data_IF_581615773831
#
_entry.id   IF_581615773831
#
_cell.length_a   1.000
_cell.length_b   1.000
_cell.length_c   1.000
_cell.angle_alpha   90.00
_cell.angle_beta   90.00
_cell.angle_gamma   90.00
#
_symmetry.space_group_name_H-M   'P 1'
#
loop_
_entity.id
_entity.type
_entity.pdbx_description
1 polymer ?
#
# COMPACT_ATOMS: atom_id res chain seq x y z
N UNK A 1 -7.99 77.24 -37.62
CA UNK A 1 -7.77 77.05 -35.84
C UNK A 1 -8.27 76.97 -34.95
N UNK A 2 -7.98 75.48 -33.93
CA UNK A 2 -8.37 75.59 -32.80
C UNK A 2 -7.91 74.28 -32.50
N UNK A 3 -7.23 73.48 -31.99
CA UNK A 3 -6.91 72.13 -31.18
C UNK A 3 -7.85 71.86 -30.47
N UNK A 4 -8.24 70.08 -30.29
CA UNK A 4 -9.25 69.10 -29.64
C UNK A 4 -8.27 68.60 -29.06
N UNK A 5 -8.20 68.60 -27.67
CA UNK A 5 -7.56 67.89 -26.63
C UNK A 5 -8.48 66.50 -26.92
N UNK A 6 -7.30 65.55 -27.16
CA UNK A 6 -8.04 63.76 -26.63
C UNK A 6 -7.64 63.91 -25.62
N UNK A 7 -9.05 63.23 -24.52
CA UNK A 7 -8.77 62.76 -23.30
C UNK A 7 -8.68 61.50 -23.46
N UNK A 8 -7.77 61.40 -23.30
CA UNK A 8 -7.23 59.67 -22.56
C UNK A 8 -8.03 58.72 -20.97
N UNK A 9 -8.77 58.37 -21.75
CA UNK A 9 -9.74 57.65 -20.44
C UNK A 9 -8.63 56.54 -19.57
N UNK A 10 -8.40 56.34 -18.81
CA UNK A 10 -7.70 55.33 -18.40
C UNK A 10 -8.45 54.30 -18.01
N UNK A 11 -8.89 53.04 -18.09
CA UNK A 11 -9.48 52.09 -17.97
C UNK A 11 -8.63 51.13 -16.75
N UNK A 12 -9.17 52.14 -15.83
CA UNK A 12 -8.43 50.91 -14.78
C UNK A 12 -9.04 49.46 -14.35
N UNK A 13 -8.47 48.50 -15.17
CA UNK A 13 -8.98 46.88 -15.25
C UNK A 13 -8.49 46.58 -13.61
N UNK A 14 -9.59 46.46 -12.86
CA UNK A 14 -9.33 45.84 -11.27
C UNK A 14 -9.23 44.43 -11.62
N UNK A 15 -7.74 44.01 -11.25
CA UNK A 15 -7.98 42.45 -11.50
C UNK A 15 -7.89 42.16 -9.97
N UNK A 16 -9.21 41.60 -9.69
CA UNK A 16 -9.36 41.01 -8.29
C UNK A 16 -8.91 39.26 -8.61
N UNK A 17 -7.46 39.60 -8.21
CA UNK A 17 -6.59 38.33 -7.73
C UNK A 17 -7.28 37.67 -6.83
N UNK A 18 -8.40 36.52 -6.87
CA UNK A 18 -8.69 35.74 -6.16
C UNK A 18 -7.51 34.75 -5.57
N UNK A 19 -7.09 35.09 -4.13
CA UNK A 19 -6.31 34.11 -3.48
C UNK A 19 -7.17 33.24 -2.84
N UNK A 20 -7.48 32.22 -3.88
CA UNK A 20 -7.28 30.99 -3.75
C UNK A 20 -6.86 30.35 -2.54
N UNK A 21 -6.70 30.56 -1.14
CA UNK A 21 -6.73 29.94 -0.08
C UNK A 21 -6.32 28.36 -0.06
N UNK A 22 -5.20 27.36 -0.91
CA UNK A 22 -5.40 26.23 -0.87
C UNK A 22 -5.00 26.26 0.81
N UNK A 23 -5.80 25.42 1.56
CA UNK A 23 -5.67 25.06 2.59
C UNK A 23 -4.83 23.65 2.61
N UNK A 24 -3.36 24.13 2.48
CA UNK A 24 -2.48 22.77 2.71
C UNK A 24 -2.84 22.44 4.23
N UNK A 25 -3.48 21.10 4.53
CA UNK A 25 -3.65 20.30 5.55
C UNK A 25 -1.25 20.55 6.14
N UNK A 26 -1.62 20.77 6.90
CA UNK A 26 -0.22 20.76 7.32
C UNK A 26 0.40 19.65 7.76
N UNK A 27 0.45 18.86 6.76
CA UNK A 27 1.24 17.53 6.95
C UNK A 27 2.76 17.63 7.34
N UNK A 28 2.91 16.64 8.32
CA UNK A 28 4.57 16.79 9.00
C UNK A 28 5.42 16.27 7.45
N UNK A 29 6.01 17.20 6.80
CA UNK A 29 7.09 17.28 5.98
C UNK A 29 8.64 16.65 6.54
N UNK A 30 8.97 15.11 6.31
CA UNK A 30 9.46 14.27 6.26
C UNK A 30 10.45 13.82 5.06
N UNK A 31 11.78 14.34 5.09
CA UNK A 31 12.81 14.98 3.85
C UNK A 31 13.79 13.43 4.76
N UNK A 32 13.75 12.54 3.45
CA UNK A 32 15.32 11.78 3.48
C UNK A 32 16.51 12.17 3.94
N UNK A 33 16.75 11.75 5.49
CA UNK A 33 18.61 12.06 5.96
C UNK A 33 19.58 11.93 5.09
N UNK A 34 20.06 12.54 4.92
CA UNK A 34 21.34 12.15 4.38
C UNK A 34 22.79 12.33 5.60
N UNK A 35 22.42 12.32 6.97
CA UNK A 35 23.16 11.70 8.02
C UNK A 35 23.71 10.63 8.17
N UNK A 36 25.13 10.42 7.86
CA UNK A 36 25.74 9.13 8.27
C UNK A 36 25.12 8.91 10.07
N UNK A 37 24.44 7.64 10.80
CA UNK A 37 24.29 6.79 11.83
C UNK A 37 25.64 6.45 12.08
N UNK A 38 25.61 6.51 13.29
CA UNK A 38 27.05 5.68 13.72
C UNK A 38 26.82 5.55 15.43
N UNK A 39 26.83 3.79 15.22
CA UNK A 39 26.36 3.06 16.25
C UNK A 39 27.38 2.50 17.06
N UNK A 40 27.94 2.59 18.40
CA UNK A 40 29.04 2.05 19.02
C UNK A 40 30.48 2.03 18.05
N UNK A 41 30.93 3.53 17.28
CA UNK A 41 31.62 3.85 16.75
C UNK A 41 31.56 3.14 15.13
N UNK A 42 30.52 2.18 15.07
CA UNK A 42 30.35 1.93 12.95
C UNK A 42 29.21 2.61 12.84
N UNK A 43 29.43 2.52 11.76
CA UNK A 43 28.49 3.37 10.66
C UNK A 43 27.49 2.12 10.37
N UNK A 44 25.97 2.15 10.83
CA UNK A 44 24.76 1.74 10.82
C UNK A 44 24.06 2.02 9.53
N UNK A 45 24.04 1.32 8.61
CA UNK A 45 23.35 1.60 7.46
C UNK A 45 21.66 1.16 8.00
N UNK A 46 21.00 2.63 7.76
CA UNK A 46 19.74 2.81 8.18
C UNK A 46 18.54 3.78 8.13
N UNK A 47 17.77 3.62 7.49
CA UNK A 47 16.78 4.86 6.84
C UNK A 47 16.59 5.98 8.06
N UNK A 48 16.81 7.07 7.84
CA UNK A 48 16.85 7.84 8.31
C UNK A 48 15.74 9.44 7.47
N UNK A 49 15.05 9.96 8.46
CA UNK A 49 14.07 11.52 7.84
C UNK A 49 14.64 12.37 8.51
N UNK A 50 14.71 13.12 8.40
CA UNK A 50 14.80 15.02 8.83
C UNK A 50 13.20 15.30 9.02
N UNK A 51 12.58 16.09 10.11
CA UNK A 51 11.38 16.60 10.68
C UNK A 51 11.84 17.53 11.47
N UNK A 52 10.94 18.67 11.11
CA UNK A 52 11.64 19.81 11.71
C UNK A 52 12.93 20.21 12.37
N UNK A 53 14.14 19.77 11.70
CA UNK A 53 15.60 19.58 11.90
C UNK A 53 16.00 18.54 12.68
N UNK A 54 15.09 17.82 12.98
CA UNK A 54 15.27 16.72 13.93
C UNK A 54 16.16 15.29 13.20
N UNK A 55 16.39 14.16 13.57
CA UNK A 55 16.62 12.95 12.43
C UNK A 55 16.12 11.90 13.14
N UNK A 56 15.32 11.25 12.27
CA UNK A 56 14.52 10.59 13.31
C UNK A 56 14.39 9.35 12.44
N UNK A 57 14.79 7.92 12.96
CA UNK A 57 14.99 6.24 12.26
C UNK A 57 13.95 5.56 13.34
N UNK A 58 13.63 4.71 12.49
CA UNK A 58 12.76 3.60 12.58
C UNK A 58 13.18 2.86 14.28
N UNK A 59 12.60 2.55 15.16
CA UNK A 59 13.24 2.07 16.44
C UNK A 59 13.96 0.27 16.19
N UNK A 60 13.02 -0.08 15.36
CA UNK A 60 13.50 -1.43 14.82
C UNK A 60 15.16 -1.23 14.55
N UNK A 61 15.28 -0.90 13.68
CA UNK A 61 16.62 -0.33 13.14
C UNK A 61 17.44 0.01 14.40
N UNK A 62 17.39 0.98 15.23
CA UNK A 62 18.06 0.55 15.92
C UNK A 62 17.90 -0.35 16.94
N UNK A 63 17.03 -1.24 17.64
CA UNK A 63 17.13 -2.36 18.00
C UNK A 63 17.77 -3.39 17.73
N UNK A 64 17.98 -3.61 16.17
CA UNK A 64 18.29 -4.58 15.21
C UNK A 64 20.35 -3.73 15.31
N UNK A 65 20.39 -2.56 15.63
CA UNK A 65 21.94 -2.22 15.58
C UNK A 65 22.52 -2.08 16.82
N UNK A 66 21.50 -2.42 18.12
CA UNK A 66 22.05 -2.02 19.76
C UNK A 66 21.78 -3.65 20.29
N UNK A 67 20.79 -4.35 19.03
CA UNK A 67 21.08 -5.58 20.31
C UNK A 67 20.01 -5.84 21.44
N UNK A 68 18.89 -4.53 21.09
CA UNK A 68 17.48 -4.80 21.62
C UNK A 68 16.16 -5.59 21.04
N UNK A 69 15.23 -6.04 21.81
CA UNK A 69 14.11 -6.66 21.27
C UNK A 69 12.94 -5.45 20.97
N UNK A 70 12.22 -5.02 19.84
CA UNK A 70 11.08 -4.12 19.42
C UNK A 70 10.14 -5.06 18.52
N UNK A 71 9.17 -4.88 19.17
CA UNK A 71 8.31 -5.44 18.24
C UNK A 71 6.59 -4.82 18.93
N UNK A 72 5.53 -4.99 17.61
CA UNK A 72 4.09 -4.75 17.98
C UNK A 72 3.50 -5.63 19.06
N UNK A 73 2.98 -5.11 20.11
CA UNK A 73 1.92 -5.96 20.79
C UNK A 73 0.62 -5.89 20.48
N UNK A 74 -0.28 -6.63 19.54
CA UNK A 74 -1.22 -6.20 19.48
C UNK A 74 -2.57 -6.52 20.39
N UNK A 75 -2.34 -7.40 21.71
CA UNK A 75 -2.90 -7.17 22.53
C UNK A 75 -3.75 -6.14 23.43
N UNK A 76 -1.98 -5.60 23.81
CA UNK A 76 -2.01 -4.18 24.77
C UNK A 76 -1.95 -3.04 23.88
N UNK A 77 -1.88 -3.34 22.29
CA UNK A 77 -2.11 -2.01 21.22
C UNK A 77 -0.82 -1.10 21.32
N UNK A 78 0.84 -1.55 21.91
CA UNK A 78 1.53 -1.00 22.04
C UNK A 78 2.92 -1.25 21.32
N UNK A 79 3.85 -0.73 20.93
CA UNK A 79 5.36 -0.90 20.17
C UNK A 79 5.40 -1.41 22.16
N UNK A 80 6.34 -2.96 22.08
CA UNK A 80 7.07 -2.94 22.96
C UNK A 80 9.01 -2.97 22.87
N UNK A 81 9.28 -2.40 23.71
CA UNK A 81 10.62 -2.24 23.76
C UNK A 81 11.29 -3.25 24.86
N UNK A 82 12.42 -3.94 24.69
CA UNK A 82 12.70 -5.52 25.90
C UNK A 82 14.05 -5.21 25.94
N UNK A 83 14.95 -4.14 26.73
CA UNK A 83 16.01 -3.78 26.04
C UNK A 83 17.40 -4.80 26.78
N UNK A 84 16.41 -5.98 27.44
CA UNK A 84 17.43 -7.49 27.97
C UNK A 84 17.05 -8.37 27.15
N UNK A 85 16.29 -8.84 26.24
CA UNK A 85 16.57 -9.22 24.98
C UNK A 85 16.71 -9.18 23.63
N UNK A 86 17.73 -10.23 23.01
CA UNK A 86 18.36 -9.52 21.97
C UNK A 86 17.62 -9.19 20.35
N UNK A 87 17.55 -8.48 19.58
CA UNK A 87 16.49 -8.61 18.62
C UNK A 87 16.59 -9.56 17.95
N UNK A 88 14.93 -10.32 17.66
CA UNK A 88 14.34 -11.21 16.82
C UNK A 88 13.84 -10.45 15.47
N UNK A 89 13.27 -9.57 15.79
CA UNK A 89 12.04 -9.03 14.47
C UNK A 89 11.00 -9.77 14.74
N UNK A 90 10.54 -10.92 15.93
CA UNK A 90 9.47 -11.81 15.92
C UNK A 90 8.75 -11.18 17.02
N UNK A 91 7.70 -11.08 17.23
CA UNK A 91 6.70 -10.72 18.61
C UNK A 91 6.74 -12.01 19.03
N UNK A 92 7.00 -11.74 20.39
CA UNK A 92 6.78 -13.22 21.52
C UNK A 92 5.61 -14.08 21.65
N UNK A 93 5.47 -15.38 21.34
CA UNK A 93 3.94 -16.05 21.16
C UNK A 93 3.60 -16.14 22.70
N UNK A 94 2.57 -15.88 23.21
CA UNK A 94 2.07 -15.85 24.32
C UNK A 94 2.33 -17.65 24.62
N UNK A 95 2.35 -17.99 25.29
CA UNK A 95 2.28 -19.69 25.89
C UNK A 95 1.07 -19.85 26.29
N UNK A 96 0.34 -20.15 25.68
CA UNK A 96 -1.20 -21.04 25.68
C UNK A 96 -0.63 -22.12 26.70
N UNK A 97 -0.90 -22.78 27.97
CA UNK A 97 -0.78 -23.92 28.67
C UNK A 97 -1.28 -24.58 27.83
N UNK A 98 -0.24 -25.77 28.02
CA UNK A 98 -0.90 -27.51 27.91
C UNK A 98 -0.71 -28.33 26.61
N UNK A 99 0.32 -29.07 26.12
CA UNK A 99 0.36 -29.91 25.69
C UNK A 99 1.16 -29.91 24.47
N UNK A 100 2.07 -31.69 23.98
CA UNK A 100 3.07 -31.64 23.66
C UNK A 100 3.29 -31.34 22.18
N UNK A 101 3.84 -30.71 21.85
CA UNK A 101 4.91 -30.57 20.05
C UNK A 101 4.23 -31.03 19.19
N UNK A 102 4.07 -30.34 18.55
CA UNK A 102 4.41 -30.66 16.55
C UNK A 102 4.81 -28.97 16.30
N UNK A 103 5.86 -28.33 15.54
CA UNK A 103 6.46 -27.20 15.30
C UNK A 103 5.24 -26.90 13.99
N UNK A 104 4.30 -25.80 14.09
CA UNK A 104 3.32 -24.94 13.29
C UNK A 104 4.27 -24.09 12.49
N UNK A 105 4.68 -24.55 11.23
CA UNK A 105 4.36 -22.79 10.29
C UNK A 105 3.23 -22.47 10.52
N UNK A 106 3.64 -20.72 10.69
CA UNK A 106 2.64 -19.97 10.68
C UNK A 106 1.76 -20.15 9.26
N UNK A 107 0.89 -20.56 9.42
CA UNK A 107 -0.43 -20.79 8.37
C UNK A 107 -1.11 -19.89 9.21
N UNK A 108 -1.03 -18.18 8.13
CA UNK A 108 -2.61 -17.97 8.54
C UNK A 108 -3.63 -18.58 8.03
N UNK A 109 -4.67 -18.87 8.82
CA UNK A 109 -5.75 -19.99 7.99
C UNK A 109 -6.24 -19.51 7.06
N UNK A 110 -6.48 -20.21 5.80
CA UNK A 110 -6.85 -19.80 4.31
C UNK A 110 -7.88 -19.54 4.63
N UNK A 111 -9.05 -19.10 5.68
CA UNK A 111 -10.41 -18.80 5.91
C UNK A 111 -10.22 -17.50 6.27
N UNK A 112 -8.87 -17.12 6.55
CA UNK A 112 -9.29 -15.83 7.12
C UNK A 112 -8.40 -14.83 5.82
N UNK A 113 -7.43 -15.13 4.60
CA UNK A 113 -7.15 -14.63 4.05
C UNK A 113 -8.20 -13.96 2.77
N UNK A 114 -8.77 -15.09 2.74
CA UNK A 114 -10.38 -15.42 1.64
C UNK A 114 -11.23 -14.18 2.44
N UNK A 115 -11.56 -14.09 3.43
CA UNK A 115 -12.26 -13.34 4.25
C UNK A 115 -11.80 -11.66 3.96
N UNK A 116 -10.21 -11.71 4.13
CA UNK A 116 -10.00 -10.08 3.89
C UNK A 116 -9.60 -9.88 2.11
N UNK A 117 -9.66 -10.85 1.51
CA UNK A 117 -10.17 -10.63 -0.10
C UNK A 117 -11.95 -10.07 0.03
N UNK A 118 -12.25 -10.49 -0.01
CA UNK A 118 -13.97 -10.22 0.44
C UNK A 118 -14.07 -8.93 0.94
N UNK A 119 -13.72 -8.61 1.75
CA UNK A 119 -13.61 -7.43 2.61
C UNK A 119 -13.03 -5.92 1.76
N UNK A 120 -12.01 -6.62 1.02
CA UNK A 120 -11.33 -5.72 -0.11
C UNK A 120 -12.81 -5.12 -1.10
N UNK A 121 -13.01 -6.07 -1.36
CA UNK A 121 -14.54 -6.17 -2.75
C UNK A 121 -15.48 -5.31 -2.23
N UNK A 122 -16.27 -5.47 -0.74
CA UNK A 122 -16.99 -4.85 -0.67
C UNK A 122 -16.94 -3.52 -0.18
N UNK A 123 -15.88 -3.35 0.45
CA UNK A 123 -15.47 -1.66 0.72
C UNK A 123 -15.76 -1.10 -0.68
N UNK A 124 -14.83 -1.78 -1.71
CA UNK A 124 -14.60 -0.70 -3.33
C UNK A 124 -15.66 -0.75 -3.43
N UNK A 125 -16.79 -2.03 -3.71
CA UNK A 125 -17.93 -1.74 -4.03
C UNK A 125 -18.92 -0.79 -3.04
N UNK A 126 -18.50 -0.41 -1.83
CA UNK A 126 -19.36 0.81 -1.18
C UNK A 126 -18.53 2.19 -1.61
N UNK A 127 -17.62 2.48 -2.28
CA UNK A 127 -16.75 3.24 -2.82
C UNK A 127 -17.74 3.99 -4.36
N UNK A 128 -17.58 2.34 -4.88
CA UNK A 128 -18.21 2.30 -6.39
C UNK A 128 -19.68 3.43 -6.19
N UNK A 129 -20.54 2.61 -5.12
CA UNK A 129 -22.04 2.99 -4.83
C UNK A 129 -22.08 4.51 -3.82
N UNK A 130 -21.03 5.07 -3.45
CA UNK A 130 -20.85 6.41 -3.05
C UNK A 130 -20.67 7.48 -4.15
N UNK A 131 -19.91 7.10 -5.25
CA UNK A 131 -19.67 7.64 -6.39
C UNK A 131 -20.48 7.49 -7.81
N UNK A 132 -21.85 7.01 -7.05
CA UNK A 132 -22.48 6.99 -8.31
C UNK A 132 -22.59 5.63 -9.16
N UNK A 133 -21.61 5.08 -9.37
CA UNK A 133 -21.22 3.38 -9.80
C UNK A 133 -21.65 2.53 -9.69
N UNK A 134 -21.98 1.37 -10.43
CA UNK A 134 -22.10 -0.02 -10.33
C UNK A 134 -21.31 -0.95 -9.55
N UNK A 135 -21.87 -1.58 -8.96
CA UNK A 135 -20.76 -2.47 -7.99
C UNK A 135 -20.43 -3.68 -9.03
N UNK A 136 -18.66 -4.10 -8.83
CA UNK A 136 -18.14 -4.88 -9.25
C UNK A 136 -18.79 -5.82 -9.27
N UNK A 137 -18.64 -6.91 -9.97
CA UNK A 137 -19.26 -8.66 -9.61
C UNK A 137 -17.76 -9.45 -9.57
N UNK A 138 -17.24 -9.94 -8.42
CA UNK A 138 -16.54 -10.93 -7.88
C UNK A 138 -16.49 -12.07 -9.22
N UNK A 139 -14.98 -12.37 -10.03
CA UNK A 139 -14.49 -13.26 -11.06
C UNK A 139 -13.62 -13.76 -10.68
N UNK A 140 -14.14 -15.33 -10.51
CA UNK A 140 -13.63 -16.28 -9.85
C UNK A 140 -11.43 -16.68 -10.51
N UNK A 141 -11.79 -16.28 -11.89
CA UNK A 141 -10.66 -16.29 -12.84
C UNK A 141 -9.87 -14.85 -12.48
N UNK A 142 -10.28 -13.94 -12.14
CA UNK A 142 -9.51 -12.76 -11.53
C UNK A 142 -9.40 -12.69 -10.34
N UNK A 143 -9.98 -13.44 -9.58
CA UNK A 143 -9.25 -13.84 -8.13
C UNK A 143 -8.02 -14.77 -8.32
N UNK A 144 -8.12 -15.57 -9.11
CA UNK A 144 -6.75 -16.53 -9.63
C UNK A 144 -5.84 -15.82 -10.34
N UNK A 145 -6.44 -14.93 -11.39
CA UNK A 145 -5.17 -14.06 -11.58
C UNK A 145 -4.57 -12.67 -10.78
N UNK A 146 -5.62 -12.38 -10.02
CA UNK A 146 -4.86 -11.38 -8.88
C UNK A 146 -3.55 -12.01 -7.78
N UNK A 147 -4.26 -13.44 -7.19
CA UNK A 147 -3.49 -14.65 -6.73
C UNK A 147 -1.92 -14.38 -7.11
N UNK A 148 -2.26 -15.09 -8.56
CA UNK A 148 -0.73 -15.22 -9.23
C UNK A 148 -0.06 -14.22 -9.34
N UNK A 149 -0.73 -12.82 -9.39
CA UNK A 149 0.02 -11.39 -9.37
C UNK A 149 0.64 -10.90 -7.82
N UNK A 150 -0.21 -11.40 -7.07
CA UNK A 150 0.56 -11.14 -5.79
C UNK A 150 1.14 -11.93 -5.13
N UNK A 151 1.84 -13.23 -5.52
CA UNK A 151 2.66 -14.14 -5.14
C UNK A 151 3.64 -14.02 -5.70
N UNK A 152 3.83 -13.59 -7.24
CA UNK A 152 4.59 -12.91 -8.36
C UNK A 152 5.99 -11.58 -7.48
N UNK A 153 4.88 -10.77 -7.45
CA UNK A 153 5.29 -10.15 -6.31
C UNK A 153 6.29 -10.31 -4.71
N UNK A 154 5.74 -11.14 -4.21
CA UNK A 154 5.78 -11.69 -3.11
C UNK A 154 7.51 -12.60 -3.05
N UNK A 155 7.37 -13.08 -4.13
CA UNK A 155 8.55 -14.33 -4.10
C UNK A 155 9.53 -13.53 -4.70
N UNK A 156 9.52 -12.73 -5.63
CA UNK A 156 10.77 -11.91 -6.15
C UNK A 156 10.47 -11.01 -5.55
N UNK A 157 9.92 -10.12 -4.29
CA UNK A 157 10.28 -8.63 -3.64
C UNK A 157 10.31 -7.73 -4.57
N UNK A 158 9.19 -8.13 -5.57
CA UNK A 158 9.07 -6.20 -6.30
C UNK A 158 7.65 -5.87 -6.35
N UNK A 159 7.73 -4.73 -6.77
CA UNK A 159 6.47 -4.20 -6.47
C UNK A 159 6.58 -3.65 -7.89
N UNK A 160 5.92 -4.00 -9.04
CA UNK A 160 6.00 -3.64 -10.05
C UNK A 160 4.67 -4.14 -10.87
N UNK A 161 3.77 -3.23 -12.04
CA UNK A 161 2.96 -3.72 -13.26
C UNK A 161 3.65 -4.41 -14.35
N UNK A 162 5.09 -4.93 -14.14
CA UNK A 162 5.41 -5.66 -14.72
C UNK A 162 6.04 -7.23 -14.25
N UNK A 163 5.34 -8.07 -15.07
CA UNK A 163 5.74 -9.79 -14.29
C UNK A 163 6.73 -9.62 -14.29
N UNK A 164 7.29 -11.08 -13.60
CA UNK A 164 9.02 -11.20 -13.49
C UNK A 164 9.24 -11.96 -14.57
N UNK A 165 8.48 -12.47 -15.65
CA UNK A 165 8.99 -12.77 -17.07
C UNK A 165 9.25 -11.67 -18.18
N UNK A 166 8.58 -10.38 -17.69
CA UNK A 166 9.22 -8.78 -18.63
C UNK A 166 7.51 -8.96 -18.98
N UNK A 167 6.22 -9.60 -19.03
CA UNK A 167 5.29 -9.46 -19.47
C UNK A 167 4.74 -7.87 -18.61
N UNK A 168 3.65 -7.38 -19.06
CA UNK A 168 2.74 -6.73 -18.62
C UNK A 168 1.68 -7.34 -17.56
N UNK A 169 1.33 -6.84 -16.44
CA UNK A 169 0.05 -7.82 -15.32
C UNK A 169 -0.92 -8.27 -16.64
N UNK A 170 -1.34 -7.87 -17.42
CA UNK A 170 -2.82 -8.06 -18.50
C UNK A 170 -2.17 -9.12 -18.63
N UNK A 171 -0.62 -9.95 -19.32
CA UNK A 171 -0.68 -10.83 -19.04
C UNK A 171 -0.80 -12.11 -18.54
N UNK A 172 -0.95 -12.01 -17.18
CA UNK A 172 -1.25 -12.67 -16.35
C UNK A 172 -2.98 -13.87 -16.87
N UNK A 173 -3.52 -13.12 -17.78
CA UNK A 173 -4.73 -14.01 -18.08
C UNK A 173 -4.81 -13.80 -20.01
N UNK A 174 -5.39 -14.02 -20.82
CA UNK A 174 -5.44 -14.21 -22.19
C UNK A 174 -6.39 -13.08 -22.30
N UNK A 175 -7.00 -12.58 -21.57
CA UNK A 175 -7.74 -10.84 -21.72
C UNK A 175 -6.65 -9.59 -21.56
N UNK A 176 -6.47 -8.97 -22.59
CA UNK A 176 -5.98 -7.75 -22.27
C UNK A 176 -6.43 -6.59 -21.63
N UNK A 177 -7.81 -6.81 -21.59
CA UNK A 177 -9.05 -5.40 -21.62
C UNK A 177 -8.90 -5.19 -20.08
N UNK A 178 -7.96 -4.88 -19.11
CA UNK A 178 -7.97 -4.83 -17.91
C UNK A 178 -7.16 -3.78 -17.09
N UNK A 179 -7.64 -3.79 -15.84
CA UNK A 179 -6.88 -2.45 -14.86
C UNK A 179 -6.29 -3.61 -13.82
N UNK A 180 -5.31 -2.87 -13.08
CA UNK A 180 -4.37 -3.19 -12.05
C UNK A 180 -4.23 -1.93 -10.55
N UNK A 181 -4.92 -2.21 -9.83
CA UNK A 181 -3.95 -1.84 -8.53
C UNK A 181 -3.37 -2.38 -7.92
N UNK A 182 -1.95 -1.93 -7.85
CA UNK A 182 -1.12 -3.25 -6.72
C UNK A 182 -0.62 -2.10 -5.42
N UNK A 183 -0.98 -2.49 -4.40
CA UNK A 183 -0.25 -1.92 -3.13
C UNK A 183 0.55 -3.12 -2.64
N UNK A 184 1.63 -2.63 -1.60
CA UNK A 184 2.85 -3.10 -0.67
C UNK A 184 2.57 -2.72 0.54
N UNK A 185 1.94 -3.10 1.47
CA UNK A 185 1.88 -2.66 3.07
C UNK A 185 2.32 -3.48 3.71
N UNK A 186 3.40 -3.18 4.92
CA UNK A 186 4.40 -3.51 5.71
C UNK A 186 3.32 -3.62 7.10
N UNK A 187 3.71 -4.78 7.56
CA UNK A 187 2.76 -5.24 9.00
C UNK A 187 2.64 -4.06 10.28
N UNK A 188 3.83 -3.36 10.04
CA UNK A 188 4.09 -2.27 11.36
C UNK A 188 3.04 -1.24 10.88
N UNK A 189 2.64 -0.71 9.73
CA UNK A 189 1.62 0.41 9.15
C UNK A 189 -0.21 -0.14 9.66
N UNK A 190 -0.26 -1.06 9.83
CA UNK A 190 -1.89 -2.12 9.90
C UNK A 190 -1.49 -1.71 11.72
N UNK A 191 -1.55 -1.12 12.21
CA UNK A 191 -1.46 -0.46 13.88
C UNK A 191 -2.48 -1.01 14.26
N UNK A 192 -3.85 0.07 13.70
CA UNK A 192 -5.29 0.04 14.11
C UNK A 192 -6.16 -0.06 13.02
N UNK A 193 -5.62 -0.37 11.76
CA UNK A 193 -7.01 -0.59 10.72
C UNK A 193 -6.71 -1.94 10.28
N UNK A 194 -7.35 -2.49 9.94
CA UNK A 194 -7.27 -3.74 9.06
C UNK A 194 -6.73 -4.16 7.55
N UNK A 195 -5.92 -4.99 7.08
CA UNK A 195 -5.48 -4.83 5.29
C UNK A 195 -6.39 -4.21 4.96
N UNK A 196 -7.44 -4.77 4.84
CA UNK A 196 -8.38 -4.08 3.91
C UNK A 196 -8.72 -2.96 3.73
N UNK A 197 -9.01 -2.07 5.19
CA UNK A 197 -9.13 -1.07 5.90
C UNK A 197 -7.95 -0.12 4.58
N UNK A 198 -6.89 -0.84 5.08
CA UNK A 198 -5.81 0.30 4.46
C UNK A 198 -5.45 0.04 3.13
N UNK A 199 -5.64 -0.76 2.64
CA UNK A 199 -5.24 -1.04 1.07
C UNK A 199 -6.21 -0.30 0.46
N UNK A 200 -7.49 -0.45 0.16
CA UNK A 200 -8.60 0.67 -0.03
C UNK A 200 -8.61 2.06 0.26
N UNK A 201 -8.19 2.55 1.52
CA UNK A 201 -7.94 4.04 2.07
C UNK A 201 -6.92 4.40 0.95
N UNK A 202 -5.94 3.55 1.02
CA UNK A 202 -4.58 4.05 -0.17
C UNK A 202 -4.88 4.20 -1.22
N UNK A 203 -5.51 2.94 -1.96
CA UNK A 203 -5.86 3.30 -3.47
C UNK A 203 -6.76 4.33 -3.52
N UNK A 204 -7.91 4.79 -2.53
CA UNK A 204 -8.47 5.69 -2.71
C UNK A 204 -7.94 7.01 -2.59
N UNK A 205 -7.38 7.25 -1.75
CA UNK A 205 -6.21 8.72 -1.73
C UNK A 205 -5.53 9.10 -3.06
N UNK A 206 -5.04 7.46 -3.71
CA UNK A 206 -4.10 7.89 -5.35
C UNK A 206 -5.17 7.71 -6.25
N UNK A 207 -5.07 9.05 -6.77
CA UNK A 207 -5.81 9.83 -8.27
C UNK A 207 -5.92 8.59 -9.42
N UNK A 208 -4.65 7.70 -9.19
CA UNK A 208 -4.74 7.09 -10.40
C UNK A 208 -5.12 5.37 -10.08
N UNK A 209 -5.18 5.14 -9.21
CA UNK A 209 -5.77 3.58 -8.02
C UNK A 209 -7.34 4.09 -7.83
N UNK A 210 -7.92 5.34 -7.93
CA UNK A 210 -9.38 5.85 -7.31
C UNK A 210 -10.19 6.06 -9.05
N UNK A 211 -9.27 6.52 -9.98
CA UNK A 211 -9.66 6.40 -11.65
C UNK A 211 -10.31 5.07 -11.89
N UNK A 212 -9.18 3.77 -11.40
CA UNK A 212 -9.78 2.25 -11.37
C UNK A 212 -10.98 2.20 -10.87
N UNK A 213 -10.56 2.22 -9.55
CA UNK A 213 -11.80 1.67 -8.32
C UNK A 213 -13.71 2.50 -9.02
N UNK A 214 -13.24 3.61 -9.47
CA UNK A 214 -14.59 3.74 -9.75
C UNK A 214 -15.04 4.36 -11.30
N UNK A 215 -13.82 3.35 -11.81
CA UNK A 215 -14.35 3.33 -13.47
C UNK A 215 -15.95 2.45 -14.09
N UNK A 216 -16.98 3.76 -14.52
CA UNK A 216 -18.03 2.72 -14.47
C UNK A 216 -17.95 2.06 -15.84
N UNK A 217 -16.64 2.37 -16.53
CA UNK A 217 -16.89 0.53 -17.93
C UNK A 217 -15.94 -0.66 -17.35
N UNK A 218 -15.76 -1.01 -15.92
CA UNK A 218 -15.26 -1.73 -15.29
C UNK A 218 -16.54 -2.57 -14.70
N UNK A 219 -16.40 -3.79 -15.01
CA UNK A 219 -18.19 -4.79 -14.26
C UNK A 219 -17.66 -5.66 -13.66
N UNK A 220 -16.12 -6.52 -13.50
CA UNK A 220 -15.48 -7.61 -12.10
C UNK A 220 -14.26 -7.05 -12.01
N UNK A 221 -14.05 -7.73 -10.78
CA UNK A 221 -13.36 -7.12 -9.77
C UNK A 221 -12.26 -9.36 -9.61
N UNK A 222 -11.29 -9.15 -9.21
CA UNK A 222 -10.70 -10.35 -8.09
C UNK A 222 -9.42 -9.86 -7.17
N UNK A 223 -9.35 -9.75 -6.47
CA UNK A 223 -8.19 -9.97 -5.45
C UNK A 223 -7.83 -10.76 -5.19
N UNK A 224 -6.42 -10.50 -5.06
CA UNK A 224 -4.82 -11.14 -4.13
C UNK A 224 -4.11 -10.31 -3.53
N UNK A 225 -4.08 -11.35 -2.59
CA UNK A 225 -3.19 -11.41 -1.49
C UNK A 225 -1.76 -12.05 -0.91
N UNK A 226 -0.91 -11.81 -1.11
CA UNK A 226 0.38 -12.73 -0.93
C UNK A 226 1.39 -12.02 0.81
N UNK A 227 1.84 -12.85 1.03
CA UNK A 227 2.78 -12.52 2.56
C UNK A 227 3.97 -12.44 1.32
N UNK A 228 4.87 -11.62 2.15
CA UNK A 228 6.10 -11.19 1.65
C UNK A 228 6.95 -10.29 3.02
N UNK A 229 8.31 -10.23 1.82
CA UNK A 229 8.82 -9.15 2.61
C UNK A 229 9.17 -7.83 1.23
N UNK A 230 9.19 -6.23 2.07
CA UNK A 230 9.79 -5.54 1.08
C UNK A 230 11.48 -5.64 1.11
N UNK A 231 11.85 -4.19 0.43
CA UNK A 231 13.59 -4.22 0.27
C UNK A 231 13.97 -4.21 1.22
N UNK A 232 13.40 -3.96 2.39
CA UNK A 232 14.11 -4.12 3.37
C UNK A 232 14.28 -5.25 4.11
N UNK A 233 13.65 -6.02 4.19
CA UNK A 233 13.23 -7.31 4.42
C UNK A 233 12.15 -7.40 5.99
N UNK A 234 11.25 -5.91 5.79
CA UNK A 234 10.42 -5.90 6.36
C UNK A 234 9.56 -6.76 6.31
N UNK A 235 8.59 -7.87 6.57
CA UNK A 235 6.81 -8.74 6.82
C UNK A 235 6.29 -7.34 5.81
N UNK A 236 5.13 -8.06 5.03
CA UNK A 236 4.67 -7.33 4.52
C UNK A 236 3.09 -8.13 3.58
N UNK A 237 2.28 -7.08 3.51
CA UNK A 237 1.49 -7.78 2.28
C UNK A 237 1.38 -6.97 1.09
N UNK A 238 1.53 -8.26 -0.53
CA UNK A 238 1.27 -7.37 -1.72
C UNK A 238 0.15 -7.71 -1.88
N UNK A 239 -0.69 -6.71 -2.34
CA UNK A 239 -2.05 -6.65 -2.47
C UNK A 239 -2.22 -5.80 -3.71
N UNK A 240 -3.38 -6.86 -4.70
CA UNK A 240 -3.70 -6.50 -6.02
C UNK A 240 -5.15 -6.90 -6.30
N UNK A 241 -5.58 -5.56 -6.60
CA UNK A 241 -6.70 -5.55 -7.66
C UNK A 241 -6.80 -5.74 -9.35
N UNK A 242 -7.17 -6.63 -9.49
CA UNK A 242 -7.70 -6.65 -10.96
C UNK A 242 -9.04 -6.33 -11.43
N UNK A 243 -9.79 -5.79 -12.38
CA UNK A 243 -10.56 -5.56 -12.81
C UNK A 243 -10.69 -5.67 -14.34
N UNK A 244 -11.90 -5.61 -14.93
CA UNK A 244 -12.55 -6.61 -16.23
C UNK A 244 -13.01 -4.85 -16.79
N UNK A 245 -13.21 -5.17 -17.78
CA UNK A 245 -14.21 -4.07 -18.57
C UNK A 245 -15.03 -4.72 -18.91
N UNK A 246 -15.94 -4.15 -19.11
CA UNK A 246 -17.32 -4.56 -19.51
C UNK A 246 -17.13 -5.33 -20.66
N UNK A 247 -18.18 -6.45 -21.06
CA UNK A 247 -18.31 -7.32 -22.43
C UNK A 247 -16.92 -7.83 -22.45
N UNK A 248 -15.90 -7.99 -22.26
CA UNK A 248 -14.77 -8.85 -21.92
C UNK A 248 -15.20 -10.13 -20.54
N UNK A 249 -14.34 -11.16 -21.47
CA UNK A 249 -14.34 -12.42 -20.13
C UNK A 249 -12.65 -13.52 -20.72
N UNK A 250 -12.15 -13.52 -19.35
CA UNK A 250 -11.30 -14.44 -18.96
C UNK A 250 -11.74 -15.85 -19.06
N UNK A 251 -10.73 -16.64 -20.09
CA UNK A 251 -11.19 -17.59 -20.30
C UNK A 251 -10.01 -18.48 -19.49
N UNK A 252 -8.40 -18.00 -19.88
CA UNK A 252 -7.37 -18.90 -19.02
C UNK A 252 -6.47 -18.06 -18.20
N UNK A 253 -5.85 -18.47 -16.93
CA UNK A 253 -5.01 -17.90 -16.16
C UNK A 253 -3.58 -18.08 -16.27
N UNK A 254 -2.45 -17.90 -16.28
CA UNK A 254 -1.42 -18.42 -16.36
C UNK A 254 -0.79 -18.70 -14.54
N UNK A 255 0.17 -19.61 -14.53
CA UNK A 255 0.58 -19.71 -13.52
C UNK A 255 1.72 -18.77 -13.05
N UNK A 256 2.03 -18.95 -11.47
CA UNK A 256 3.05 -18.33 -11.25
C UNK A 256 4.75 -18.22 -12.31
N UNK A 257 5.39 -17.12 -12.37
CA UNK A 257 6.61 -17.44 -13.03
C UNK A 257 7.20 -17.57 -11.81
N UNK A 258 7.93 -18.91 -11.64
CA UNK A 258 8.78 -19.10 -11.15
C UNK A 258 10.68 -18.65 -12.14
N UNK A 259 11.22 -18.22 -11.75
CA UNK A 259 12.80 -18.19 -12.15
C UNK A 259 13.33 -19.06 -11.84
#
# INVERSE_FOLDING_TARGET
MKRGSFAAGFLTCLLLAGVTTTAYAAGIVAERSHHRIVVDGKEAQMEAYVINGSNYVRLRDIGKAVGFEVYWDGDAKCVQVESGKPYTGIAPVKAETSGPASQPEATTPADDVDAMKQDIVDRTNALRRENGVAALRVNDRLMQAAQVRADEMAAHTVYSHTRPNGGKFNTVTDCPYMAENIHRIADWVLSDQTLAERAVADWYASTVHHKNMVNPKLSEIGVGLARGVNDTGDPCWYCVQLFLYDGYSVTRVDTPTNK
#
